data_IF_582885210275
#
_entry.id   IF_582885210275
#
_cell.length_a   1.000
_cell.length_b   1.000
_cell.length_c   1.000
_cell.angle_alpha   90.00
_cell.angle_beta   90.00
_cell.angle_gamma   90.00
#
_symmetry.space_group_name_H-M   'P 1'
#
loop_
_entity.id
_entity.type
_entity.pdbx_description
1 polymer ?
#
# COMPACT_ATOMS: atom_id res chain seq x y z
N UNK A 1 -56.50 -18.19 -12.43
CA UNK A 1 -55.93 -18.96 -11.58
C UNK A 1 -54.71 -19.58 -11.66
N UNK A 2 -53.46 -19.18 -11.49
CA UNK A 2 -52.31 -19.44 -12.06
C UNK A 2 -51.48 -20.93 -11.98
N UNK A 3 -52.51 -21.13 -10.93
CA UNK A 3 -52.22 -22.38 -10.53
C UNK A 3 -52.25 -23.65 -11.46
N UNK A 4 -53.70 -23.33 -11.91
CA UNK A 4 -53.85 -24.34 -12.76
C UNK A 4 -53.58 -24.58 -14.23
N UNK A 5 -52.87 -23.54 -14.46
CA UNK A 5 -52.02 -23.29 -15.73
C UNK A 5 -51.18 -24.36 -15.48
N UNK A 6 -50.13 -24.47 -14.35
CA UNK A 6 -49.02 -24.99 -14.25
C UNK A 6 -49.38 -26.74 -14.13
N UNK A 7 -50.53 -26.35 -13.57
CA UNK A 7 -51.31 -28.41 -12.96
C UNK A 7 -51.41 -28.79 -14.34
N UNK A 8 -51.67 -28.31 -15.25
CA UNK A 8 -52.35 -28.85 -16.87
C UNK A 8 -51.30 -28.74 -17.87
N UNK A 9 -50.06 -28.19 -17.55
CA UNK A 9 -48.81 -28.68 -18.44
C UNK A 9 -47.91 -28.58 -17.56
N UNK A 10 -47.42 -29.55 -16.95
CA UNK A 10 -46.13 -30.52 -15.95
C UNK A 10 -44.55 -29.94 -16.44
N UNK A 11 -44.98 -30.25 -17.74
CA UNK A 11 -43.46 -30.41 -18.97
C UNK A 11 -42.85 -28.57 -18.70
N UNK A 12 -43.86 -27.62 -19.02
CA UNK A 12 -43.82 -26.19 -18.52
C UNK A 12 -43.10 -25.86 -17.58
N UNK A 13 -44.04 -26.23 -16.36
CA UNK A 13 -43.88 -26.08 -14.87
C UNK A 13 -42.20 -26.44 -15.07
N UNK A 14 -41.61 -27.35 -15.49
CA UNK A 14 -40.43 -28.13 -15.07
C UNK A 14 -38.74 -27.65 -15.47
N UNK A 15 -39.44 -27.32 -16.81
CA UNK A 15 -38.54 -26.56 -17.56
C UNK A 15 -38.37 -24.96 -17.19
N UNK A 16 -39.77 -24.58 -16.37
CA UNK A 16 -39.07 -23.22 -15.58
C UNK A 16 -38.36 -23.40 -14.50
N UNK A 17 -38.93 -23.87 -13.56
CA UNK A 17 -38.26 -24.52 -12.78
C UNK A 17 -36.50 -25.09 -12.52
N UNK A 18 -36.15 -25.66 -14.00
CA UNK A 18 -35.25 -25.94 -13.98
C UNK A 18 -33.95 -24.56 -14.46
N UNK A 19 -34.97 -23.89 -15.49
CA UNK A 19 -34.34 -22.64 -15.45
C UNK A 19 -33.86 -21.50 -14.36
N UNK A 20 -34.72 -21.60 -13.38
CA UNK A 20 -34.90 -20.70 -12.19
C UNK A 20 -33.44 -21.23 -11.63
N UNK A 21 -33.16 -22.64 -11.20
CA UNK A 21 -32.42 -23.14 -10.51
C UNK A 21 -31.13 -23.46 -11.27
N UNK A 22 -30.70 -23.16 -12.47
CA UNK A 22 -29.77 -22.80 -13.10
C UNK A 22 -29.68 -21.81 -12.92
N UNK A 23 -30.36 -20.57 -13.47
CA UNK A 23 -30.03 -19.19 -13.04
C UNK A 23 -29.22 -18.94 -12.17
N UNK A 24 -29.87 -19.67 -10.45
CA UNK A 24 -29.64 -19.15 -9.34
C UNK A 24 -28.28 -19.91 -9.10
N UNK A 25 -27.76 -21.07 -9.40
CA UNK A 25 -26.72 -22.08 -9.58
C UNK A 25 -25.72 -20.71 -10.28
N UNK A 26 -25.98 -20.38 -11.52
CA UNK A 26 -24.80 -19.26 -12.11
C UNK A 26 -24.82 -18.19 -11.42
N UNK A 27 -25.67 -17.82 -10.84
CA UNK A 27 -25.79 -16.41 -9.67
C UNK A 27 -24.58 -16.58 -8.52
N UNK A 28 -25.12 -17.77 -8.42
CA UNK A 28 -24.21 -17.59 -6.77
C UNK A 28 -22.35 -17.99 -6.92
N UNK A 29 -22.54 -18.18 -8.17
CA UNK A 29 -20.91 -18.60 -8.60
C UNK A 29 -20.41 -16.81 -8.93
N UNK A 30 -21.22 -15.89 -9.19
CA UNK A 30 -20.95 -14.28 -9.81
C UNK A 30 -21.01 -13.26 -8.53
N UNK A 31 -21.60 -13.50 -7.47
CA UNK A 31 -21.67 -12.57 -6.48
C UNK A 31 -20.67 -12.44 -5.70
N UNK A 32 -20.08 -11.13 -5.48
CA UNK A 32 -18.87 -10.86 -5.08
C UNK A 32 -19.14 -11.41 -2.99
N UNK A 33 -18.20 -12.18 -2.17
CA UNK A 33 -18.79 -12.10 -0.84
C UNK A 33 -17.72 -11.21 -0.32
N UNK A 34 -18.41 -10.71 0.45
CA UNK A 34 -16.93 -9.80 1.43
C UNK A 34 -17.67 -10.00 2.98
N UNK A 35 -16.86 -9.43 4.22
CA UNK A 35 -17.67 -9.62 5.53
C UNK A 35 -18.07 -8.66 5.81
N UNK A 36 -18.50 -8.03 5.17
CA UNK A 36 -19.49 -6.25 5.60
C UNK A 36 -20.28 -6.38 4.15
N UNK A 37 -21.35 -5.87 4.10
CA UNK A 37 -22.30 -5.22 2.61
C UNK A 37 -20.59 -3.64 2.72
N UNK A 38 -21.00 -3.32 1.31
CA UNK A 38 -20.02 -2.37 0.77
C UNK A 38 -21.01 -1.02 1.03
N UNK A 39 -21.30 -0.86 2.61
CA UNK A 39 -22.18 0.40 3.25
C UNK A 39 -20.65 1.29 3.41
N UNK A 40 -20.13 0.84 3.16
CA UNK A 40 -18.22 1.99 3.97
C UNK A 40 -18.04 3.13 2.71
N UNK A 41 -18.50 4.03 2.67
CA UNK A 41 -17.89 5.06 2.22
C UNK A 41 -16.63 4.89 1.55
N UNK A 42 -16.28 4.78 -0.17
CA UNK A 42 -14.93 5.09 -0.89
C UNK A 42 -14.16 5.95 0.11
N UNK A 43 -13.18 6.09 0.08
CA UNK A 43 -12.07 7.01 0.74
C UNK A 43 -10.63 6.85 -0.51
N UNK A 44 -10.36 8.35 -0.27
CA UNK A 44 -9.00 8.68 -1.01
C UNK A 44 -8.11 9.47 -0.46
N UNK A 45 -6.56 8.85 -0.06
CA UNK A 45 -6.03 9.35 0.74
C UNK A 45 -5.18 10.21 0.25
N UNK A 46 -4.65 11.32 0.67
CA UNK A 46 -3.20 11.68 0.20
C UNK A 46 -2.18 11.74 1.35
N UNK A 47 -1.09 11.53 0.88
CA UNK A 47 0.12 11.67 1.70
C UNK A 47 1.06 12.27 1.44
N UNK A 48 2.09 12.99 2.28
CA UNK A 48 3.29 13.79 1.80
C UNK A 48 3.86 13.59 3.58
N UNK A 49 5.05 13.76 2.92
CA UNK A 49 6.19 13.90 4.23
C UNK A 49 7.20 15.15 3.82
N UNK A 50 6.96 16.14 4.87
CA UNK A 50 8.08 17.31 5.19
C UNK A 50 8.95 16.81 6.44
N UNK A 51 10.29 16.73 5.87
CA UNK A 51 11.52 16.05 6.55
C UNK A 51 12.07 17.30 7.07
N UNK A 52 12.08 16.88 8.83
CA UNK A 52 12.16 17.76 9.87
C UNK A 52 11.19 18.74 10.22
N UNK A 53 9.79 18.94 9.59
CA UNK A 53 9.34 19.41 10.09
C UNK A 53 8.12 18.94 11.17
N UNK A 54 7.92 19.43 12.50
CA UNK A 54 6.97 19.34 13.57
C UNK A 54 5.20 19.29 12.81
N UNK A 55 4.60 18.99 13.59
CA UNK A 55 3.10 18.36 13.44
C UNK A 55 2.76 20.01 13.05
N UNK A 56 2.78 20.70 13.43
CA UNK A 56 2.40 22.45 13.50
C UNK A 56 2.88 23.21 12.23
N UNK A 57 3.61 22.77 11.85
CA UNK A 57 4.35 23.41 10.51
C UNK A 57 3.57 22.39 9.27
N UNK A 58 3.38 21.33 9.84
CA UNK A 58 3.12 20.35 8.46
C UNK A 58 1.71 20.40 8.32
N UNK A 59 0.80 20.95 9.30
CA UNK A 59 -0.67 21.12 9.05
C UNK A 59 -0.76 22.65 8.20
N UNK A 60 0.37 23.39 8.81
CA UNK A 60 0.37 24.88 8.44
C UNK A 60 0.27 25.40 7.18
N UNK A 61 1.90 24.22 6.62
CA UNK A 61 2.21 24.82 5.83
C UNK A 61 2.29 23.55 4.67
N UNK A 62 1.78 22.40 4.85
CA UNK A 62 1.21 21.17 3.78
C UNK A 62 -0.09 21.01 3.77
N UNK A 63 -0.65 20.91 4.98
CA UNK A 63 -2.29 20.45 5.75
C UNK A 63 -2.85 21.45 4.92
N UNK A 64 -3.19 23.05 5.12
CA UNK A 64 -3.66 23.88 4.79
C UNK A 64 -4.05 24.16 2.99
N UNK A 65 -2.84 24.00 3.04
CA UNK A 65 -2.84 24.20 1.20
C UNK A 65 -3.79 23.15 0.39
N UNK A 66 -2.97 21.80 0.53
CA UNK A 66 -3.72 20.75 0.12
C UNK A 66 -5.66 20.53 0.29
N UNK A 67 -6.02 20.73 1.68
CA UNK A 67 -7.36 20.65 2.55
C UNK A 67 -8.05 21.94 1.41
N UNK A 68 -7.56 23.21 1.68
CA UNK A 68 -8.22 24.37 0.88
C UNK A 68 -8.77 23.66 -0.76
N UNK A 69 -7.71 23.36 -1.25
CA UNK A 69 -8.10 23.17 -3.01
C UNK A 69 -8.62 21.91 -3.12
N UNK A 70 -8.44 20.69 -1.73
CA UNK A 70 -9.35 19.26 -2.18
C UNK A 70 -11.02 19.24 -1.59
N UNK A 71 -11.30 20.45 -0.86
CA UNK A 71 -12.41 21.27 -0.47
C UNK A 71 -13.50 20.87 -1.43
N UNK A 72 -14.43 20.84 -1.56
CA UNK A 72 -15.49 20.95 -2.58
C UNK A 72 -15.21 19.83 -3.72
N UNK A 73 -14.58 18.73 -3.75
CA UNK A 73 -14.62 17.82 -4.42
C UNK A 73 -16.01 17.27 -4.56
N UNK A 74 -16.12 16.78 -5.94
CA UNK A 74 -18.23 15.88 -6.20
C UNK A 74 -18.25 14.40 -5.39
N UNK A 75 -18.63 14.42 -4.81
CA UNK A 75 -19.29 13.36 -3.94
C UNK A 75 -18.69 13.44 -2.50
N UNK A 76 -17.79 14.38 -2.51
CA UNK A 76 -16.90 14.48 -1.19
C UNK A 76 -18.23 14.40 0.13
N UNK A 77 -18.20 13.73 1.22
CA UNK A 77 -19.01 14.03 2.43
C UNK A 77 -18.30 14.65 3.39
N UNK A 78 -17.35 14.26 3.52
CA UNK A 78 -15.73 14.52 4.40
C UNK A 78 -14.48 14.25 4.37
N UNK A 79 -13.56 15.17 5.06
CA UNK A 79 -12.30 15.27 4.71
C UNK A 79 -12.17 15.33 6.40
N UNK A 80 -10.91 14.18 6.49
CA UNK A 80 -10.33 14.39 7.98
C UNK A 80 -8.22 14.29 7.82
N UNK A 81 -7.45 15.10 8.11
CA UNK A 81 -6.02 15.36 8.14
C UNK A 81 -5.71 14.62 9.51
N UNK A 82 -4.31 14.41 9.31
CA UNK A 82 -3.34 13.96 10.38
C UNK A 82 -2.16 14.71 9.91
N UNK A 83 -1.75 15.30 10.85
CA UNK A 83 -0.05 15.71 10.77
C UNK A 83 0.81 15.04 11.93
N UNK A 84 1.67 14.50 11.53
CA UNK A 84 2.52 13.85 12.37
C UNK A 84 4.06 14.79 13.08
N UNK A 85 4.54 14.42 14.27
CA UNK A 85 5.96 15.12 14.62
C UNK A 85 7.03 14.80 13.88
N UNK A 86 7.13 13.96 13.12
CA UNK A 86 7.73 12.60 12.38
C UNK A 86 8.22 13.27 10.91
N UNK A 87 6.98 14.54 10.46
CA UNK A 87 6.67 15.39 9.41
C UNK A 87 5.92 14.75 8.36
N UNK A 88 4.86 13.53 8.72
CA UNK A 88 4.08 12.91 7.94
C UNK A 88 2.71 13.58 7.90
N UNK A 89 2.22 13.95 7.11
CA UNK A 89 0.81 14.23 6.51
C UNK A 89 0.37 13.29 5.65
N UNK A 90 -1.34 12.93 6.29
CA UNK A 90 -1.75 12.43 5.96
C UNK A 90 -3.35 13.05 6.23
N UNK A 91 -3.97 12.98 4.43
CA UNK A 91 -5.32 13.22 4.23
C UNK A 91 -6.40 12.14 4.11
N UNK A 92 -7.64 11.97 4.72
CA UNK A 92 -8.53 11.18 4.18
C UNK A 92 -9.47 11.95 3.81
N UNK A 93 -9.85 11.50 2.13
CA UNK A 93 -11.17 12.07 1.90
C UNK A 93 -12.13 11.26 1.53
N UNK A 94 -13.24 11.19 2.38
CA UNK A 94 -14.74 10.27 2.28
C UNK A 94 -15.44 10.90 1.18
N UNK A 95 -15.96 9.75 0.37
CA UNK A 95 -17.11 9.96 -0.70
C UNK A 95 -18.20 8.94 -0.12
N UNK A 96 -19.56 9.99 -0.85
CA UNK A 96 -21.01 9.40 -1.09
C UNK A 96 -20.83 7.97 -1.53
N UNK A 97 -21.78 7.02 -0.76
CA UNK A 97 -21.54 5.84 -1.48
C UNK A 97 -22.23 5.53 -2.54
N UNK A 98 -21.42 4.71 -3.32
CA UNK A 98 -21.80 4.44 -4.97
C UNK A 98 -21.31 5.68 -5.83
N UNK A 99 -19.89 6.43 -5.49
CA UNK A 99 -19.42 7.49 -5.98
C UNK A 99 -18.05 6.59 -6.32
N UNK A 100 -18.00 6.82 -8.03
CA UNK A 100 -17.02 6.32 -8.70
C UNK A 100 -15.42 6.93 -8.40
N UNK A 101 -15.11 5.72 -7.72
CA UNK A 101 -13.90 6.01 -6.77
C UNK A 101 -12.32 6.71 -7.59
N UNK A 102 -12.72 5.70 -8.84
CA UNK A 102 -11.69 5.90 -9.67
C UNK A 102 -11.12 7.68 -10.30
N UNK A 103 -12.93 7.84 -10.57
CA UNK A 103 -13.23 9.51 -10.96
C UNK A 103 -12.42 10.58 -10.13
N UNK A 104 -12.66 9.72 -8.46
CA UNK A 104 -13.01 10.91 -7.27
C UNK A 104 -11.39 10.57 -7.08
N UNK A 105 -10.65 9.97 -7.51
CA UNK A 105 -9.20 9.89 -6.98
C UNK A 105 -8.29 11.24 -7.98
N UNK A 106 -8.90 10.96 -9.39
CA UNK A 106 -8.51 11.58 -10.76
C UNK A 106 -8.98 13.15 -10.18
N UNK A 107 -9.90 13.54 -9.89
CA UNK A 107 -10.16 14.83 -9.09
C UNK A 107 -9.55 14.93 -8.14
N UNK A 108 -9.15 14.67 -7.14
CA UNK A 108 -8.26 14.71 -5.79
C UNK A 108 -7.07 15.29 -6.54
N UNK A 109 -6.36 14.10 -7.15
CA UNK A 109 -5.60 14.38 -7.72
C UNK A 109 -5.11 15.34 -8.35
N UNK A 110 -6.23 15.91 -9.28
CA UNK A 110 -6.40 17.85 -9.91
C UNK A 110 -6.04 18.64 -8.97
N UNK A 111 -6.79 18.24 -8.04
CA UNK A 111 -6.90 19.21 -6.57
C UNK A 111 -5.41 19.70 -6.30
N UNK A 112 -4.78 18.93 -5.46
CA UNK A 112 -3.81 18.22 -5.49
C UNK A 112 -2.63 18.83 -6.32
N UNK A 113 -2.68 18.84 -7.57
CA UNK A 113 -1.59 19.01 -8.07
C UNK A 113 -2.04 20.38 -8.15
N UNK A 114 -2.69 21.29 -7.78
CA UNK A 114 -2.82 22.63 -8.30
C UNK A 114 -2.25 23.25 -6.65
N UNK A 115 -2.19 22.78 -5.16
CA UNK A 115 -1.87 22.91 -4.62
C UNK A 115 -0.25 22.89 -4.62
N UNK A 116 0.81 21.75 -5.17
CA UNK A 116 1.74 21.82 -5.61
C UNK A 116 2.30 22.86 -5.23
N UNK A 117 2.01 23.78 -6.18
CA UNK A 117 2.80 25.40 -6.36
C UNK A 117 2.59 26.26 -5.02
N UNK A 118 1.95 25.96 -4.16
CA UNK A 118 2.20 26.53 -2.90
C UNK A 118 2.53 25.29 -1.44
N UNK A 119 3.57 24.44 -2.05
CA UNK A 119 3.83 23.29 -1.01
C UNK A 119 5.45 23.79 -0.71
N UNK A 120 6.31 23.81 0.28
CA UNK A 120 7.35 23.68 0.68
C UNK A 120 8.24 22.92 -0.09
N UNK A 121 9.58 23.33 -0.98
CA UNK A 121 10.27 22.64 -1.95
C UNK A 121 10.50 20.96 -1.68
N UNK A 122 11.11 20.98 -0.24
CA UNK A 122 11.33 19.60 0.14
C UNK A 122 9.87 18.51 0.18
N UNK A 123 9.07 19.13 0.07
CA UNK A 123 7.48 18.14 0.25
C UNK A 123 7.33 17.93 -1.59
N UNK A 124 7.25 18.59 -2.11
CA UNK A 124 7.47 19.00 -3.92
C UNK A 124 8.42 17.61 -4.05
N UNK A 125 9.33 17.82 -3.12
CA UNK A 125 11.15 16.95 -4.09
C UNK A 125 10.55 15.73 -3.67
N UNK A 126 9.72 15.29 -2.12
CA UNK A 126 9.25 13.76 -1.98
C UNK A 126 8.26 13.66 -2.71
N UNK A 127 7.57 14.34 -3.30
CA UNK A 127 6.49 14.08 -3.35
C UNK A 127 4.88 14.22 -2.82
N UNK A 128 3.73 14.49 -3.46
CA UNK A 128 2.45 14.05 -2.89
C UNK A 128 1.94 12.79 -3.35
N UNK A 129 1.60 11.91 -2.88
CA UNK A 129 0.76 10.60 -3.49
C UNK A 129 -1.01 10.62 -3.06
N UNK A 130 -1.69 10.41 -4.17
CA UNK A 130 -2.94 10.02 -3.64
C UNK A 130 -3.22 8.68 -4.48
N UNK A 131 -3.92 8.22 -3.26
CA UNK A 131 -4.40 6.65 -3.41
C UNK A 131 -5.70 6.50 -3.14
N UNK A 132 -6.67 5.58 -4.06
CA UNK A 132 -7.75 4.88 -3.41
C UNK A 132 -7.32 4.11 -2.17
N UNK A 133 -7.99 4.17 -1.01
CA UNK A 133 -8.04 3.73 0.52
C UNK A 133 -8.89 2.72 0.76
N UNK A 134 -9.06 1.72 0.88
CA UNK A 134 -9.87 0.79 0.99
C UNK A 134 -9.79 1.00 2.62
N UNK A 135 -11.05 0.95 3.27
CA UNK A 135 -10.65 0.51 4.78
C UNK A 135 -10.69 -1.12 4.98
N UNK A 136 -10.56 -1.80 4.27
CA UNK A 136 -11.28 -3.22 4.51
C UNK A 136 -9.81 -4.03 4.21
N UNK A 137 -9.17 -4.49 5.41
CA UNK A 137 -7.95 -5.38 5.43
C UNK A 137 -8.19 -7.10 4.89
N UNK A 138 -7.59 -7.17 4.39
CA UNK A 138 -8.12 -8.77 4.16
C UNK A 138 -7.51 -9.64 4.82
N UNK A 139 -6.03 -9.30 4.96
CA UNK A 139 -4.77 -10.35 5.71
C UNK A 139 -3.98 -9.29 6.19
N UNK A 140 -3.16 -9.56 7.30
CA UNK A 140 -2.16 -9.02 7.50
C UNK A 140 -1.02 -10.86 7.46
N UNK A 141 0.06 -10.60 6.54
CA UNK A 141 1.46 -11.13 6.61
C UNK A 141 2.45 -10.50 7.28
N UNK A 142 3.15 -11.97 8.38
CA UNK A 142 4.14 -11.29 8.68
C UNK A 142 5.79 -11.90 8.36
N UNK A 143 6.34 -11.19 8.23
CA UNK A 143 8.09 -11.73 7.76
C UNK A 143 8.68 -11.89 8.93
N UNK A 144 9.35 -13.32 8.66
CA UNK A 144 10.21 -13.40 10.16
C UNK A 144 11.79 -14.16 9.70
N UNK A 145 12.66 -13.49 10.47
CA UNK A 145 13.89 -14.30 10.26
C UNK A 145 14.67 -15.14 11.55
N UNK A 146 15.37 -16.67 11.84
CA UNK A 146 15.87 -17.01 12.34
C UNK A 146 17.62 -16.43 12.29
N UNK A 147 17.90 -16.06 11.13
CA UNK A 147 19.14 -15.24 10.91
C UNK A 147 19.47 -13.85 11.88
N UNK A 148 19.61 -13.39 12.42
CA UNK A 148 19.99 -12.26 13.25
C UNK A 148 20.73 -11.37 12.59
N UNK A 149 20.90 -11.55 11.27
CA UNK A 149 21.66 -10.61 10.53
C UNK A 149 20.61 -9.59 9.52
N UNK A 150 19.30 -10.53 9.53
CA UNK A 150 17.84 -9.97 9.11
C UNK A 150 17.13 -9.62 10.44
N UNK A 151 17.43 -8.31 10.83
CA UNK A 151 16.19 -7.05 11.48
C UNK A 151 15.54 -6.90 10.91
N UNK A 152 14.64 -6.41 11.63
CA UNK A 152 12.76 -5.93 11.25
C UNK A 152 13.48 -5.09 10.14
N UNK A 153 14.43 -4.12 9.98
CA UNK A 153 14.85 -2.99 8.51
C UNK A 153 15.43 -4.08 7.55
N UNK A 154 15.79 -4.81 7.46
CA UNK A 154 16.13 -5.50 6.59
C UNK A 154 15.04 -6.17 5.60
N UNK A 155 14.14 -7.15 6.71
CA UNK A 155 12.45 -7.50 6.50
C UNK A 155 11.70 -6.63 5.91
N UNK A 156 11.57 -5.49 6.29
CA UNK A 156 10.43 -4.67 5.79
C UNK A 156 11.07 -3.99 4.72
N UNK A 157 12.21 -3.33 4.44
CA UNK A 157 12.85 -3.45 2.71
C UNK A 157 13.14 -4.25 1.86
N UNK A 158 13.25 -5.44 1.97
CA UNK A 158 12.92 -6.86 1.44
C UNK A 158 11.23 -6.96 0.97
N UNK A 159 10.77 -7.03 1.46
CA UNK A 159 9.10 -6.58 2.06
C UNK A 159 8.90 -5.72 0.92
N UNK A 160 9.03 -4.57 1.03
CA UNK A 160 9.24 -3.43 -0.09
C UNK A 160 9.12 -3.88 -1.53
N UNK A 161 10.81 -4.06 -1.56
CA UNK A 161 10.95 -4.33 -2.66
C UNK A 161 10.75 -5.46 -3.54
N UNK A 162 10.39 -6.12 -2.81
CA UNK A 162 9.96 -7.77 -3.94
C UNK A 162 8.68 -8.03 -3.73
N UNK A 163 8.25 -8.08 -2.84
CA UNK A 163 6.80 -8.76 -2.47
C UNK A 163 5.70 -7.30 -2.92
N UNK A 164 5.91 -5.78 -2.94
CA UNK A 164 4.56 -4.89 -3.03
C UNK A 164 4.08 -4.95 -4.12
N UNK A 165 4.92 -4.62 -5.09
CA UNK A 165 4.32 -4.69 -6.31
C UNK A 165 3.70 -5.98 -7.01
N UNK A 166 4.42 -7.66 -6.23
CA UNK A 166 3.81 -8.34 -6.91
C UNK A 166 2.51 -8.68 -6.10
N UNK A 167 2.38 -8.53 -5.02
CA UNK A 167 1.42 -8.96 -3.95
C UNK A 167 0.30 -7.51 -4.77
N UNK A 168 0.46 -6.84 -5.04
CA UNK A 168 -0.22 -5.14 -6.32
C UNK A 168 -0.97 -6.05 -6.82
N UNK A 169 -0.33 -6.78 -7.92
CA UNK A 169 -1.07 -6.88 -8.88
C UNK A 169 -1.92 -8.05 -8.97
N UNK A 170 -1.78 -8.65 -7.60
CA UNK A 170 -3.33 -9.89 -7.53
C UNK A 170 -4.37 -9.31 -7.53
N UNK A 171 -5.34 -9.60 -8.52
CA UNK A 171 -6.57 -8.94 -8.49
C UNK A 171 -7.50 -8.94 -7.75
N UNK A 172 -8.39 -7.76 -7.38
CA UNK A 172 -8.55 -7.39 -6.05
C UNK A 172 -7.90 -6.77 -5.05
N UNK A 173 -6.56 -6.74 -4.91
CA UNK A 173 -5.66 -6.27 -4.19
C UNK A 173 -5.82 -4.72 -4.34
N UNK A 174 -6.18 -3.59 -3.64
CA UNK A 174 -6.48 -2.67 -3.31
C UNK A 174 -4.77 -1.85 -3.16
N UNK A 175 -4.59 -2.02 -1.95
CA UNK A 175 -3.09 -1.51 -1.04
C UNK A 175 -2.43 -2.90 -0.78
N UNK A 176 -1.28 -2.49 -0.57
CA UNK A 176 -0.53 -3.28 -0.10
C UNK A 176 0.78 -2.34 0.62
N UNK A 177 0.75 -2.34 2.38
CA UNK A 177 1.04 -1.84 2.84
C UNK A 177 2.55 -2.13 4.11
N UNK A 178 3.49 -2.17 3.56
CA UNK A 178 4.48 -2.48 4.93
C UNK A 178 4.32 -1.49 5.77
N UNK A 179 4.42 -1.88 7.24
CA UNK A 179 4.23 -1.74 8.47
C UNK A 179 5.72 -2.20 9.24
N UNK A 180 6.44 -1.30 9.91
CA UNK A 180 7.63 -1.83 10.25
C UNK A 180 8.62 -0.52 10.47
N UNK A 181 9.73 -1.65 10.14
CA UNK A 181 11.09 -0.33 10.35
C UNK A 181 11.57 0.84 9.26
N UNK A 182 10.71 0.78 8.33
CA UNK A 182 10.43 1.88 6.93
C UNK A 182 12.03 1.56 6.58
N UNK A 183 12.17 2.70 5.56
CA UNK A 183 13.34 2.14 4.55
C UNK A 183 14.57 2.49 5.00
N UNK A 184 15.66 1.90 4.78
CA UNK A 184 16.90 2.22 4.57
C UNK A 184 17.12 3.78 4.00
N UNK A 185 17.89 4.52 5.27
CA UNK A 185 18.63 5.98 4.92
C UNK A 185 19.72 6.12 5.52
N UNK A 186 20.67 7.03 4.82
CA UNK A 186 21.98 7.18 5.63
C UNK A 186 21.50 8.69 6.49
N UNK A 187 21.64 8.00 7.28
CA UNK A 187 21.95 9.06 9.39
C UNK A 187 22.90 9.23 9.39
N UNK A 188 22.79 10.89 9.63
CA UNK A 188 23.65 11.41 9.86
C UNK A 188 23.47 12.33 10.96
N UNK A 189 24.36 12.32 12.46
CA UNK A 189 23.94 12.70 13.41
C UNK A 189 24.90 13.51 13.82
N UNK A 190 24.62 14.78 13.49
CA UNK A 190 25.13 15.78 14.16
C UNK A 190 25.84 16.01 15.22
N UNK A 191 26.74 16.09 15.85
CA UNK A 191 27.74 16.35 16.47
C UNK A 191 27.47 17.97 17.17
N UNK A 192 26.45 18.74 18.09
CA UNK A 192 26.82 20.22 18.34
C UNK A 192 27.86 20.77 18.81
N UNK A 193 28.38 19.97 19.83
CA UNK A 193 29.87 20.63 20.53
C UNK A 193 31.26 20.49 19.33
N UNK A 194 30.86 19.96 18.95
CA UNK A 194 31.51 19.86 17.22
C UNK A 194 31.50 20.99 16.12
N UNK A 195 30.12 20.89 15.86
CA UNK A 195 29.70 21.85 14.56
C UNK A 195 29.91 23.67 15.61
N UNK A 196 29.24 23.72 17.00
CA UNK A 196 29.84 25.03 17.49
C UNK A 196 31.25 25.74 17.58
N UNK A 197 31.94 24.73 17.90
CA UNK A 197 33.39 25.01 17.75
C UNK A 197 34.10 25.13 16.38
N UNK A 198 33.52 25.01 15.51
CA UNK A 198 34.16 25.52 14.18
C UNK A 198 33.14 25.89 13.54
N UNK A 199 32.11 26.75 14.19
CA UNK A 199 31.26 27.71 13.69
C UNK A 199 30.42 27.89 12.52
N UNK A 200 29.98 26.26 12.76
CA UNK A 200 29.20 25.59 11.55
C UNK A 200 27.45 26.23 12.09
N UNK A 201 26.60 25.66 11.64
CA UNK A 201 25.05 25.95 11.55
C UNK A 201 24.72 24.54 10.56
N UNK A 202 23.72 23.77 11.07
CA UNK A 202 23.03 22.66 10.70
C UNK A 202 22.81 23.13 9.40
N UNK A 203 22.00 23.72 9.04
CA UNK A 203 21.87 24.81 7.50
C UNK A 203 23.10 24.49 6.53
N UNK A 204 24.20 24.94 7.01
CA UNK A 204 25.59 24.94 5.98
C UNK A 204 26.04 23.21 5.61
N UNK A 205 25.64 22.02 6.93
CA UNK A 205 25.63 20.91 7.05
C UNK A 205 24.78 20.26 5.76
N UNK A 206 23.29 20.69 5.33
CA UNK A 206 22.37 20.60 4.59
C UNK A 206 22.69 21.06 2.78
N UNK A 207 23.22 22.32 2.88
CA UNK A 207 23.65 22.88 1.87
C UNK A 207 24.69 21.76 0.97
N UNK A 208 25.97 21.04 1.68
CA UNK A 208 26.72 20.65 1.34
C UNK A 208 26.63 19.22 0.77
N UNK A 209 25.63 18.90 1.49
CA UNK A 209 25.41 17.59 1.28
C UNK A 209 24.31 17.48 0.24
N UNK A 210 23.29 18.39 -0.19
CA UNK A 210 22.57 18.66 -1.24
C UNK A 210 23.83 18.91 -2.58
N UNK A 211 24.74 19.77 -2.44
CA UNK A 211 25.45 20.28 -3.50
C UNK A 211 26.28 19.08 -3.65
N UNK A 212 26.68 18.05 -3.03
CA UNK A 212 27.42 17.23 -3.30
C UNK A 212 26.92 15.58 -3.21
N UNK A 213 25.51 15.28 -3.07
CA UNK A 213 25.35 14.14 -3.12
C UNK A 213 24.05 14.50 -4.39
N UNK A 214 24.01 14.58 -5.36
CA UNK A 214 23.60 15.17 -6.85
C UNK A 214 24.01 14.20 -7.77
N UNK A 215 22.97 13.30 -8.81
CA UNK A 215 22.53 12.70 -10.01
C UNK A 215 23.33 14.14 -10.84
N UNK A 216 24.45 13.89 -11.62
CA UNK A 216 24.42 15.14 -12.36
C UNK A 216 24.88 13.77 -13.89
N UNK A 217 23.89 14.63 -15.28
CA UNK A 217 24.71 14.21 -16.19
C UNK A 217 25.66 14.36 -17.04
N UNK A 218 26.88 14.33 -17.12
CA UNK A 218 27.83 15.03 -17.91
C UNK A 218 27.87 15.30 -19.24
N UNK A 219 26.91 14.12 -20.00
CA UNK A 219 26.83 14.70 -21.48
C UNK A 219 27.86 13.59 -22.18
N UNK A 220 28.05 13.29 -23.57
CA UNK A 220 28.94 12.99 -24.31
C UNK A 220 30.17 13.78 -24.79
N UNK A 221 31.15 13.02 -24.82
CA UNK A 221 32.49 13.84 -26.03
C UNK A 221 32.67 13.08 -26.93
N UNK A 222 32.56 13.95 -27.94
CA UNK A 222 33.20 13.53 -29.48
C UNK A 222 32.13 13.58 -30.44
N UNK A 223 31.13 14.23 -30.02
CA UNK A 223 29.82 14.44 -31.15
C UNK A 223 30.68 15.63 -31.95
N UNK A 224 30.03 14.92 -33.23
CA UNK A 224 30.50 16.00 -34.25
C UNK A 224 29.53 17.82 -34.35
N UNK A 225 30.64 18.53 -34.68
CA UNK A 225 30.13 19.73 -34.29
C UNK A 225 29.88 20.02 -35.96
N UNK A 226 28.55 20.39 -36.30
CA UNK A 226 28.21 20.67 -37.96
C UNK A 226 28.08 19.07 -38.66
N UNK A 227 27.67 19.31 -39.93
CA UNK A 227 27.98 18.17 -41.18
C UNK A 227 28.90 17.11 -41.13
N UNK A 228 30.22 17.47 -40.98
CA UNK A 228 31.38 16.72 -40.90
C UNK A 228 30.89 15.75 -40.29
N UNK A 229 30.68 14.28 -41.09
CA UNK A 229 30.39 13.36 -40.13
C UNK A 229 31.89 12.73 -40.85
N UNK A 230 32.97 12.47 -40.19
CA UNK A 230 34.22 11.98 -39.84
C UNK A 230 34.01 11.31 -38.79
N UNK A 231 33.88 9.98 -38.97
CA UNK A 231 33.86 8.83 -37.50
C UNK A 231 34.72 9.30 -36.25
N UNK A 232 33.56 10.42 -35.80
CA UNK A 232 33.32 10.28 -34.44
C UNK A 232 32.89 9.52 -33.44
N UNK A 233 33.88 8.68 -32.53
CA UNK A 233 32.94 8.01 -32.01
C UNK A 233 32.70 8.83 -30.43
N UNK A 234 31.68 8.53 -30.11
CA UNK A 234 30.81 9.45 -29.30
C UNK A 234 30.77 8.66 -28.06
N UNK A 235 31.73 8.80 -26.74
CA UNK A 235 31.67 8.47 -25.45
C UNK A 235 30.77 8.87 -25.00
N UNK A 236 30.17 7.99 -23.94
CA UNK A 236 28.91 8.89 -23.07
C UNK A 236 29.82 8.89 -21.96
N UNK A 237 29.86 9.88 -21.25
CA UNK A 237 30.47 10.50 -19.83
C UNK A 237 30.13 9.67 -18.73
N UNK A 238 30.40 8.78 -17.72
CA UNK A 238 29.47 8.73 -16.22
C UNK A 238 29.71 9.37 -15.41
N UNK A 239 29.73 9.89 -14.15
CA UNK A 239 30.41 10.55 -13.23
C UNK A 239 29.40 9.72 -12.02
N UNK A 240 30.20 9.61 -11.11
CA UNK A 240 30.18 9.55 -9.59
C UNK A 240 28.29 9.89 -9.29
N UNK A 241 27.33 9.37 -9.03
CA UNK A 241 25.95 9.69 -9.38
C UNK A 241 26.02 10.18 -7.31
N UNK A 242 24.81 9.57 -7.12
CA UNK A 242 24.80 9.79 -5.48
C UNK A 242 25.50 9.18 -4.56
N UNK A 243 25.83 9.57 -3.59
CA UNK A 243 26.78 8.85 -2.72
C UNK A 243 25.83 7.67 -2.11
N UNK A 244 26.43 6.27 -1.65
CA UNK A 244 25.91 5.28 -1.43
C UNK A 244 26.47 4.57 0.11
N UNK A 245 27.42 4.96 0.32
CA UNK A 245 28.02 4.53 1.63
C UNK A 245 28.21 5.47 2.68
N UNK A 246 28.31 4.95 3.99
CA UNK A 246 29.05 5.81 5.15
C UNK A 246 30.18 6.91 4.95
N UNK A 247 30.99 6.21 4.31
CA UNK A 247 32.42 6.58 3.58
C UNK A 247 32.29 7.56 3.16
N UNK A 248 31.56 7.55 2.31
CA UNK A 248 31.61 8.60 1.12
C UNK A 248 30.64 9.61 1.94
N UNK A 249 29.54 9.44 2.02
CA UNK A 249 29.18 10.73 3.16
C UNK A 249 30.21 11.05 3.79
N UNK A 250 30.69 10.37 4.89
CA UNK A 250 31.71 11.22 5.10
C UNK A 250 32.78 12.14 5.06
N UNK A 251 33.36 11.78 3.59
CA UNK A 251 34.00 12.83 2.80
C UNK A 251 33.38 13.84 2.06
N UNK A 252 32.08 14.08 2.17
CA UNK A 252 31.59 15.52 1.93
C UNK A 252 32.53 16.48 2.79
N UNK A 253 33.20 17.70 1.98
CA UNK A 253 33.78 18.63 1.91
C UNK A 253 32.55 19.51 2.49
N UNK A 254 32.92 20.32 3.90
CA UNK A 254 31.88 21.30 4.56
C UNK A 254 32.64 22.42 4.38
N UNK A 255 34.06 22.71 4.59
CA UNK A 255 34.37 23.74 4.06
C UNK A 255 36.04 23.67 4.00
N UNK A 256 36.92 24.46 3.40
CA UNK A 256 38.03 24.69 3.33
C UNK A 256 38.43 25.86 4.28
N UNK A 257 39.26 25.69 5.41
CA UNK A 257 40.01 26.64 6.10
C UNK A 257 41.26 27.39 5.88
N UNK A 258 41.68 28.40 6.15
CA UNK A 258 42.94 28.90 5.69
C UNK A 258 44.08 27.96 6.09
N UNK A 259 44.73 27.73 5.13
CA UNK A 259 45.89 26.86 5.10
C UNK A 259 45.77 25.14 4.65
N UNK A 260 44.33 25.45 3.99
CA UNK A 260 44.07 24.34 3.07
C UNK A 260 43.67 22.71 3.75
N UNK A 261 43.72 23.37 4.76
CA UNK A 261 42.64 22.37 5.83
C UNK A 261 41.56 21.67 5.34
N UNK A 262 40.95 20.84 4.75
CA UNK A 262 39.06 20.53 4.45
C UNK A 262 38.51 20.16 6.01
N UNK A 263 37.59 20.95 5.74
CA UNK A 263 36.70 19.84 6.89
C UNK A 263 35.70 19.31 6.30
N UNK A 264 35.45 17.90 6.95
CA UNK A 264 34.47 16.81 6.26
C UNK A 264 33.47 16.76 7.21
N UNK A 265 32.54 15.88 6.51
CA UNK A 265 31.32 15.92 7.38
C UNK A 265 31.18 14.69 8.32
N UNK A 266 32.44 13.84 8.24
CA UNK A 266 32.95 12.92 9.18
C UNK A 266 33.78 13.73 10.55
N UNK A 267 34.05 15.20 10.40
CA UNK A 267 34.80 15.39 11.38
C UNK A 267 33.62 16.52 12.27
N UNK A 268 32.76 16.43 12.50
CA UNK A 268 31.48 16.74 12.63
C UNK A 268 29.57 16.10 13.14
N UNK A 269 29.78 14.82 12.78
CA UNK A 269 28.84 14.09 12.61
C UNK A 269 29.27 12.43 12.74
N UNK A 270 28.64 11.73 13.46
CA UNK A 270 28.51 10.51 13.04
C UNK A 270 27.58 9.54 11.79
N UNK A 271 27.78 8.95 10.89
CA UNK A 271 27.39 8.66 9.67
C UNK A 271 26.89 6.76 10.10
N UNK A 272 25.85 6.72 9.52
CA UNK A 272 25.03 5.19 9.96
C UNK A 272 24.22 4.97 8.83
N UNK A 273 24.09 4.07 8.03
CA UNK A 273 23.20 3.05 7.54
C UNK A 273 21.89 2.66 8.44
N UNK A 274 20.89 3.15 8.20
CA UNK A 274 20.24 3.08 9.08
C UNK A 274 18.17 3.17 8.30
N UNK A 275 17.39 3.25 9.92
CA UNK A 275 15.71 3.83 9.17
C UNK A 275 15.91 4.95 8.80
N UNK A 276 14.20 5.44 8.05
CA UNK A 276 14.10 6.40 7.73
C UNK A 276 13.30 6.96 8.90
N UNK A 277 12.73 6.27 9.36
CA UNK A 277 12.08 7.14 10.43
C UNK A 277 12.41 5.31 11.89
N UNK A 278 11.76 5.16 12.96
CA UNK A 278 12.37 4.62 13.76
C UNK A 278 10.75 4.61 14.78
N UNK A 279 9.50 5.50 14.73
CA UNK A 279 8.68 5.73 14.93
C UNK A 279 7.23 4.67 15.28
N UNK A 280 7.76 3.48 14.15
CA UNK A 280 7.22 2.46 14.30
C UNK A 280 7.59 1.05 14.33
N UNK A 281 7.11 0.40 14.99
CA UNK A 281 8.47 -0.63 15.11
C UNK A 281 7.12 -1.95 15.49
N UNK A 282 7.73 -3.11 14.15
CA UNK A 282 6.58 -4.29 14.17
C UNK A 282 7.61 -5.49 14.93
N UNK A 283 6.57 -6.38 15.85
CA UNK A 283 7.34 -7.09 15.99
C UNK A 283 6.32 -8.65 16.51
N UNK A 284 6.70 -9.98 16.24
CA UNK A 284 6.17 -10.77 16.34
C UNK A 284 6.72 -11.87 17.47
N UNK A 285 5.89 -12.14 18.33
CA UNK A 285 6.42 -13.10 19.52
C UNK A 285 7.66 -12.55 20.73
N UNK A 286 7.68 -11.24 20.45
CA UNK A 286 9.03 -10.53 20.85
C UNK A 286 10.60 -10.46 19.90
N UNK A 287 9.91 -10.86 18.70
CA UNK A 287 11.11 -10.52 17.79
C UNK A 287 10.85 -9.63 16.71
N UNK A 288 11.65 -8.60 16.07
CA UNK A 288 11.63 -7.85 15.04
C UNK A 288 11.01 -8.52 13.99
N UNK A 289 9.87 -8.25 13.16
CA UNK A 289 9.35 -8.50 12.03
C UNK A 289 9.03 -7.41 11.17
N UNK A 290 8.95 -7.52 9.81
CA UNK A 290 8.16 -6.59 8.81
C UNK A 290 6.10 -7.34 8.90
N UNK A 291 5.37 -6.40 9.11
CA UNK A 291 3.93 -6.28 8.93
C UNK A 291 3.84 -6.20 7.27
N UNK A 292 2.83 -6.82 7.05
CA UNK A 292 2.56 -6.15 5.11
C UNK A 292 1.21 -6.64 5.62
N UNK A 293 0.08 -5.26 5.78
CA UNK A 293 -1.18 -5.23 5.18
C UNK A 293 -2.06 -5.10 4.18
N UNK A 294 -2.94 -6.34 3.54
CA UNK A 294 -3.31 -6.32 2.54
C UNK A 294 -4.74 -5.72 2.63
N UNK A 295 -5.11 -4.74 1.58
CA UNK A 295 -6.54 -4.09 1.76
C UNK A 295 -7.23 -4.56 0.33
N UNK A 296 -8.15 -4.75 0.83
CA UNK A 296 -9.47 -5.21 -0.64
C UNK A 296 -9.34 -3.97 -1.37
N UNK A 297 -9.34 -4.27 -3.09
CA UNK A 297 -10.30 -3.01 -3.57
C UNK A 297 -11.77 -2.85 -3.51
N UNK A 298 -12.66 -1.81 -3.22
CA UNK A 298 -13.84 -2.13 -3.51
C UNK A 298 -14.69 -2.83 -4.58
N UNK A 299 -15.01 -3.39 -4.48
CA UNK A 299 -16.24 -4.37 -5.18
C UNK A 299 -15.76 -5.24 -5.13
N UNK A 300 -14.63 -6.05 -4.77
CA UNK A 300 -13.82 -7.43 -4.95
C UNK A 300 -14.24 -8.32 -4.17
N UNK A 301 -13.99 -9.57 -4.56
CA UNK A 301 -14.67 -10.61 -3.53
C UNK A 301 -13.10 -10.95 -2.51
N UNK A 302 -13.45 -10.94 -1.44
CA UNK A 302 -12.47 -11.01 -0.36
C UNK A 302 -11.96 -12.39 -0.21
N UNK A 303 -12.45 -13.57 -0.55
CA UNK A 303 -12.38 -14.85 -0.51
C UNK A 303 -11.47 -15.00 -2.16
N UNK A 304 -11.48 -14.73 -2.69
CA UNK A 304 -10.82 -14.49 -4.05
C UNK A 304 -9.63 -13.85 -4.02
N UNK A 305 -9.59 -12.64 -3.70
CA UNK A 305 -8.46 -11.78 -2.93
C UNK A 305 -7.00 -12.42 -2.14
N UNK A 306 -7.98 -13.68 -0.91
CA UNK A 306 -7.31 -13.94 0.07
C UNK A 306 -6.30 -15.37 -0.45
N UNK A 307 -6.77 -16.02 -1.54
CA UNK A 307 -6.96 -17.22 -2.21
C UNK A 307 -5.75 -16.73 -3.16
N UNK A 308 -5.85 -15.85 -3.70
CA UNK A 308 -4.89 -15.33 -4.51
C UNK A 308 -4.07 -14.87 -4.05
N UNK A 309 -3.86 -13.97 -3.07
CA UNK A 309 -2.44 -13.60 -2.19
C UNK A 309 -1.99 -14.72 -1.95
N UNK A 310 -2.63 -15.91 -1.08
CA UNK A 310 -1.65 -16.64 -0.74
C UNK A 310 -0.70 -17.66 -1.46
N UNK A 311 -1.54 -17.75 -3.04
CA UNK A 311 -0.89 -18.74 -3.83
C UNK A 311 0.40 -17.88 -4.13
N UNK A 312 -0.05 -16.48 -4.27
CA UNK A 312 1.15 -15.49 -4.53
C UNK A 312 2.24 -15.54 -3.88
N UNK A 313 1.85 -15.72 -2.77
CA UNK A 313 2.85 -15.70 -1.39
C UNK A 313 3.99 -16.68 -1.78
N UNK A 314 3.09 -18.20 -1.87
CA UNK A 314 3.78 -19.51 -2.14
C UNK A 314 4.63 -19.35 -2.59
N UNK A 315 4.34 -18.91 -4.12
CA UNK A 315 5.39 -18.51 -4.97
C UNK A 315 6.39 -18.01 -4.94
N UNK A 316 6.17 -16.78 -4.40
CA UNK A 316 7.62 -15.54 -3.51
C UNK A 316 8.32 -16.39 -2.78
N UNK A 317 7.63 -16.92 -2.06
CA UNK A 317 8.71 -17.41 -1.04
C UNK A 317 9.75 -18.80 -1.11
N UNK A 318 9.53 -19.35 -2.14
CA UNK A 318 10.65 -19.73 -3.07
C UNK A 318 11.79 -19.47 -3.65
N UNK A 319 11.86 -18.03 -3.45
CA UNK A 319 13.18 -17.01 -3.91
C UNK A 319 13.50 -16.26 -2.48
N UNK A 320 13.05 -16.69 -1.28
CA UNK A 320 13.21 -15.92 0.07
C UNK A 320 14.62 -16.32 0.40
N UNK A 321 15.54 -15.49 0.86
CA UNK A 321 16.69 -15.62 1.16
C UNK A 321 16.55 -16.47 2.54
N UNK A 322 17.91 -17.29 2.68
CA UNK A 322 18.03 -18.46 3.63
C UNK A 322 17.57 -17.87 5.12
N UNK A 323 16.52 -18.70 5.59
CA UNK A 323 16.58 -18.51 6.78
C UNK A 323 14.81 -17.68 7.23
N UNK A 324 14.14 -16.85 6.32
CA UNK A 324 13.45 -15.77 5.97
C UNK A 324 12.34 -16.68 5.96
N UNK A 325 11.08 -16.65 6.43
CA UNK A 325 9.72 -16.87 6.46
C UNK A 325 8.80 -16.23 6.54
N UNK A 326 7.56 -16.40 6.42
CA UNK A 326 6.54 -15.47 6.19
C UNK A 326 5.18 -16.42 6.98
N UNK A 327 4.78 -15.88 7.90
CA UNK A 327 3.09 -15.98 8.26
C UNK A 327 1.85 -15.40 8.01
N UNK A 328 0.81 -15.58 7.54
CA UNK A 328 -0.42 -15.15 7.74
C UNK A 328 -0.97 -15.18 8.99
N UNK A 329 -0.94 -13.94 9.64
CA UNK A 329 -0.99 -13.38 11.03
C UNK A 329 -2.49 -13.55 11.38
N UNK A 330 -3.28 -13.19 10.60
CA UNK A 330 -4.71 -12.52 10.44
C UNK A 330 -5.49 -12.60 9.27
N UNK A 331 -6.20 -13.70 8.79
CA UNK A 331 -6.98 -13.52 7.88
C UNK A 331 -8.36 -13.22 8.14
N UNK A 332 -9.06 -12.17 7.95
CA UNK A 332 -10.63 -11.95 7.83
C UNK A 332 -11.95 -13.36 7.08
N UNK A 333 -10.43 -13.72 6.34
CA UNK A 333 -11.65 -14.42 5.09
C UNK A 333 -12.21 -15.87 5.78
N UNK A 334 -11.18 -16.31 7.32
CA UNK A 334 -11.21 -17.48 7.92
C UNK A 334 -12.98 -17.42 8.74
N UNK A 335 -13.11 -16.12 8.89
CA UNK A 335 -14.63 -16.24 9.76
C UNK A 335 -15.79 -16.39 8.31
N UNK A 336 -15.34 -15.81 7.38
CA UNK A 336 -16.07 -15.53 6.13
C UNK A 336 -16.28 -17.18 5.96
N UNK A 337 -15.09 -17.95 5.75
CA UNK A 337 -15.46 -19.38 5.50
C UNK A 337 -16.01 -20.00 6.59
N UNK A 338 -16.34 -20.01 7.91
CA UNK A 338 -16.63 -20.59 8.47
C UNK A 338 -18.39 -20.09 8.64
N UNK A 339 -18.70 -19.15 8.36
CA UNK A 339 -20.21 -18.85 8.63
C UNK A 339 -20.66 -19.14 7.17
N UNK A 340 -20.12 -19.19 6.14
CA UNK A 340 -20.74 -19.92 4.98
C UNK A 340 -20.57 -20.87 5.19
N UNK A 341 -19.75 -21.93 5.77
CA UNK A 341 -20.38 -23.55 6.03
C UNK A 341 -21.26 -23.77 7.08
N UNK A 342 -21.58 -22.61 8.16
CA UNK A 342 -22.92 -23.10 8.88
C UNK A 342 -23.85 -22.55 8.48
N UNK A 343 -23.72 -21.62 7.69
CA UNK A 343 -25.08 -21.63 6.69
C UNK A 343 -25.33 -22.80 6.02
N UNK A 344 -24.27 -23.12 5.36
CA UNK A 344 -24.53 -24.65 4.44
C UNK A 344 -25.38 -25.55 5.15
N UNK A 345 -24.59 -25.73 5.92
CA UNK A 345 -25.15 -27.12 7.44
C UNK A 345 -26.46 -26.78 7.85
N UNK A 346 -26.73 -25.65 8.17
CA UNK A 346 -28.24 -25.11 8.79
C UNK A 346 -29.38 -25.39 7.41
N UNK A 347 -28.96 -24.69 6.66
CA UNK A 347 -29.51 -25.10 4.83
C UNK A 347 -29.59 -26.35 4.84
N UNK A 348 -28.75 -27.17 4.54
CA UNK A 348 -29.08 -28.59 4.81
C UNK A 348 -30.08 -29.53 5.80
N UNK A 349 -29.86 -28.94 7.60
CA UNK A 349 -30.63 -29.58 8.29
C UNK A 349 -31.75 -28.94 8.23
N UNK A 350 -32.10 -27.88 7.92
CA UNK A 350 -33.63 -27.08 7.82
C UNK A 350 -34.70 -27.84 6.51
N UNK A 351 -33.50 -28.18 5.54
CA UNK A 351 -34.24 -28.95 4.26
C UNK A 351 -34.75 -29.91 4.50
N UNK A 352 -33.66 -30.90 5.24
CA UNK A 352 -33.91 -32.12 5.79
C UNK A 352 -35.13 -32.30 6.58
N UNK A 353 -35.28 -31.46 7.71
CA UNK A 353 -36.27 -31.68 8.39
C UNK A 353 -37.27 -31.21 7.48
N UNK A 354 -37.75 -29.96 6.70
CA UNK A 354 -38.72 -29.86 5.83
C UNK A 354 -39.69 -30.96 5.43
N UNK A 355 -38.74 -31.44 4.52
CA UNK A 355 -38.45 -32.61 3.90
C UNK A 355 -39.25 -33.98 4.82
N UNK A 356 -38.61 -34.47 5.80
CA UNK A 356 -39.18 -35.06 6.75
C UNK A 356 -40.60 -35.03 6.85
N UNK A 357 -40.91 -33.89 7.72
CA UNK A 357 -42.06 -33.25 8.14
C UNK A 357 -43.03 -33.26 6.99
N UNK A 358 -43.02 -32.92 5.45
CA UNK A 358 -43.63 -33.67 4.33
C UNK A 358 -43.99 -34.28 3.99
N UNK A 359 -42.74 -35.52 4.23
CA UNK A 359 -43.38 -37.23 3.89
C UNK A 359 -44.16 -37.88 5.30
N UNK A 360 -43.60 -37.22 6.41
CA UNK A 360 -44.58 -37.92 7.15
C UNK A 360 -46.18 -37.15 7.11
N UNK A 361 -46.15 -36.45 6.69
CA UNK A 361 -47.78 -35.64 6.35
C UNK A 361 -48.57 -36.57 5.34
N UNK A 362 -47.56 -36.63 4.06
CA UNK A 362 -48.18 -36.77 3.01
C UNK A 362 -48.09 -38.33 2.29
N UNK A 363 -47.10 -39.14 3.39
CA UNK A 363 -46.61 -40.61 3.01
C UNK A 363 -46.68 -41.01 1.62
N UNK A 364 -46.23 -40.45 0.73
CA UNK A 364 -45.75 -40.82 -0.55
C UNK A 364 -44.40 -39.74 -0.73
N UNK A 365 -44.03 -40.28 -1.43
CA UNK A 365 -42.09 -40.04 -1.38
C UNK A 365 -42.14 -39.50 -2.70
N UNK A 366 -42.91 -39.64 -3.89
CA UNK A 366 -42.98 -38.76 -5.04
C UNK A 366 -43.75 -36.98 -5.10
N UNK A 367 -44.60 -37.04 -3.74
CA UNK A 367 -44.83 -36.11 -3.45
C UNK A 367 -44.60 -34.65 -2.62
N UNK A 368 -42.79 -35.35 -2.33
CA UNK A 368 -42.47 -34.39 -1.17
C UNK A 368 -41.26 -33.95 -2.36
N UNK A 369 -40.77 -34.53 -3.54
CA UNK A 369 -39.96 -33.91 -4.91
C UNK A 369 -40.65 -32.68 -5.55
N UNK A 370 -41.71 -32.34 -5.53
CA UNK A 370 -42.47 -31.32 -5.80
C UNK A 370 -42.25 -29.70 -5.09
N UNK A 371 -42.67 -30.35 -4.06
CA UNK A 371 -42.10 -28.30 -2.92
C UNK A 371 -40.61 -28.49 -2.73
N UNK A 372 -40.00 -29.83 -2.33
CA UNK A 372 -38.21 -29.52 -2.46
C UNK A 372 -37.70 -29.28 -3.84
#
# INVERSE_FOLDING_TARGET
MFSKFFIDRPIFATVLALLIVVAGLVTLGILPIAQYPDITPPTVQVSAVYPGANAQTVAQTVGIPIEQQVNGVDGMLYMSSNSSSSGAYSLTVTFAVGTDIDMATVQVQNRVSVAQSSLPTPVVVQGVTVQKQSSNIVMFLTMKSDNKDYDGLYLSNYAKLNLVDQLTRVPGVGAVNVMGAGDYSMRIWLDPAAMRIRNLSPADVYQAIQTQNVEVSAGNVGQPIGNENKNAYQYSLTVKGRLTSPEEFGNIILRTESGGRILRLRDVAHIDLGSASYSVVSQLDGRPTAAIAIYQQPGSNSLDVSTGVKAKMQELSQNFPAGVQYNVTLDTTDVIHASIDEVMVTFFETTLLVVLVIFLFLQNWRAVIIPC
#
